data_IF_020208242768
#
_entry.id   IF_020208242768
#
_cell.length_a   1.000
_cell.length_b   1.000
_cell.length_c   1.000
_cell.angle_alpha   90.00
_cell.angle_beta   90.00
_cell.angle_gamma   90.00
#
_symmetry.space_group_name_H-M   'P 1'
#
loop_
_entity.id
_entity.type
_entity.pdbx_description
1 polymer ?
#
# COMPACT_ATOMS: atom_id res chain seq x y z
N UNK A 1 6.81 13.35 -28.65
CA UNK A 1 6.48 13.79 -27.42
C UNK A 1 5.00 12.64 -26.66
N UNK A 2 5.68 11.70 -25.73
CA UNK A 2 4.53 10.77 -25.08
C UNK A 2 3.50 11.95 -24.00
N UNK A 3 2.62 11.63 -24.80
CA UNK A 3 1.61 12.23 -23.78
C UNK A 3 1.67 11.60 -22.20
N UNK A 4 1.73 12.03 -21.13
CA UNK A 4 1.44 11.54 -19.61
C UNK A 4 0.44 10.91 -19.86
N UNK A 5 0.52 9.48 -19.33
CA UNK A 5 -1.16 8.94 -18.86
C UNK A 5 -1.08 8.89 -17.60
N UNK A 6 -2.15 10.09 -17.63
CA UNK A 6 -3.03 10.20 -16.19
C UNK A 6 -3.50 8.74 -15.64
N UNK A 7 -2.96 8.54 -14.71
CA UNK A 7 -3.53 7.12 -14.06
C UNK A 7 -4.87 7.59 -13.53
N UNK A 8 -5.89 6.72 -14.48
CA UNK A 8 -7.34 6.17 -13.69
C UNK A 8 -7.55 6.56 -12.51
N UNK A 9 -8.79 7.69 -11.99
CA UNK A 9 -9.27 7.89 -10.95
C UNK A 9 -8.70 6.85 -9.94
N UNK A 10 -9.60 5.81 -10.29
CA UNK A 10 -9.22 4.59 -9.00
C UNK A 10 -7.85 4.64 -8.72
N UNK A 11 -6.77 4.52 -9.93
CA UNK A 11 -5.35 3.97 -9.20
C UNK A 11 -5.16 5.77 -8.50
N UNK A 12 -5.21 7.01 -8.97
CA UNK A 12 -5.08 8.11 -8.16
C UNK A 12 -5.70 7.85 -6.61
N UNK A 13 -6.87 7.53 -6.49
CA UNK A 13 -7.52 7.80 -5.14
C UNK A 13 -6.81 6.39 -4.54
N UNK A 14 -6.52 5.55 -4.91
CA UNK A 14 -5.77 4.43 -4.38
C UNK A 14 -4.74 4.86 -3.92
N UNK A 15 -4.00 4.95 -4.58
CA UNK A 15 -2.33 5.75 -3.94
C UNK A 15 -2.73 6.64 -2.55
N UNK A 16 -3.44 7.75 -3.17
CA UNK A 16 -3.99 9.18 -2.16
C UNK A 16 -4.35 8.22 -0.92
N UNK A 17 -5.48 7.39 -0.64
CA UNK A 17 -5.39 6.30 0.51
C UNK A 17 -4.44 5.39 1.00
N UNK A 18 -3.99 5.00 0.75
CA UNK A 18 -2.46 4.76 0.88
C UNK A 18 -1.50 5.75 1.48
N UNK A 19 -1.05 6.86 1.36
CA UNK A 19 -0.67 7.78 1.34
C UNK A 19 -1.29 8.72 2.71
N UNK A 20 -2.40 8.81 2.99
CA UNK A 20 -3.32 8.94 4.10
C UNK A 20 -3.28 8.14 5.01
N UNK A 21 -3.20 6.51 4.98
CA UNK A 21 -3.74 5.64 5.76
C UNK A 21 -1.94 5.03 6.48
N UNK A 22 -1.02 5.62 5.82
CA UNK A 22 0.58 5.44 6.35
C UNK A 22 0.51 6.95 7.59
N UNK A 23 -0.13 7.91 6.45
CA UNK A 23 0.58 9.33 7.56
C UNK A 23 -0.56 9.24 9.09
N UNK A 24 -1.41 8.87 8.68
CA UNK A 24 -2.90 8.59 10.10
C UNK A 24 -2.31 7.21 11.20
N UNK A 25 -1.03 6.37 10.71
CA UNK A 25 -0.74 5.43 10.66
C UNK A 25 -2.45 4.13 11.37
N UNK A 26 -3.06 4.37 10.18
CA UNK A 26 -4.12 3.74 10.34
C UNK A 26 -4.10 2.61 9.69
N UNK A 27 -3.95 1.23 10.59
CA UNK A 27 -3.91 -0.35 10.24
C UNK A 27 -5.46 -0.62 9.81
N UNK A 28 -6.24 0.08 9.95
CA UNK A 28 -7.81 -1.01 9.19
C UNK A 28 -7.80 0.07 7.73
N UNK A 29 -7.52 1.26 7.35
CA UNK A 29 -7.74 2.19 6.36
C UNK A 29 -6.70 1.76 5.29
N UNK A 30 -5.13 1.16 5.99
CA UNK A 30 -4.85 0.37 5.08
C UNK A 30 -4.78 -0.78 4.62
N UNK A 31 -5.14 -1.68 5.56
CA UNK A 31 -5.48 -3.25 5.01
C UNK A 31 -6.49 -3.31 4.35
N UNK A 32 -7.56 -2.19 4.18
CA UNK A 32 -8.78 -2.18 3.27
C UNK A 32 -8.82 -2.08 2.33
N UNK A 33 -7.30 -1.63 1.40
CA UNK A 33 -6.65 -1.33 0.40
C UNK A 33 -6.54 -2.68 -0.34
N UNK A 34 -6.01 -4.07 0.59
CA UNK A 34 -5.57 -5.03 -0.34
C UNK A 34 -7.19 -6.42 -0.17
N UNK A 35 -7.03 -6.83 -1.27
CA UNK A 35 -8.10 -8.22 -1.11
C UNK A 35 -7.77 -8.88 0.46
N UNK A 36 -9.39 -10.11 0.53
CA UNK A 36 -8.72 -11.12 1.23
C UNK A 36 -7.83 -11.58 1.28
N UNK A 37 -7.16 -12.59 0.35
CA UNK A 37 -6.63 -13.43 -0.21
C UNK A 37 -5.11 -12.66 -0.79
N UNK A 38 -4.62 -11.32 -0.04
CA UNK A 38 -3.88 -10.82 -0.80
C UNK A 38 -2.55 -11.55 -0.36
N UNK A 39 -1.26 -11.45 -0.65
CA UNK A 39 0.00 -12.25 -1.06
C UNK A 39 0.92 -11.30 -0.81
N UNK A 40 1.50 -10.84 0.11
CA UNK A 40 2.97 -9.78 0.29
C UNK A 40 4.23 -10.97 0.65
N UNK A 41 4.95 -10.25 -0.73
CA UNK A 41 6.45 -10.57 -0.37
C UNK A 41 7.18 -9.28 0.30
N UNK A 42 7.99 -10.03 1.29
CA UNK A 42 8.40 -9.26 2.58
C UNK A 42 10.05 -9.76 2.36
N UNK A 43 10.91 -8.53 1.90
CA UNK A 43 12.43 -8.79 2.23
C UNK A 43 13.34 -8.59 3.71
N UNK A 44 12.63 -8.49 4.34
CA UNK A 44 13.27 -7.92 5.73
C UNK A 44 12.75 -8.89 6.77
N UNK A 45 11.59 -9.11 6.89
CA UNK A 45 11.08 -9.72 8.51
C UNK A 45 10.64 -11.30 7.86
N UNK A 46 9.65 -11.29 7.03
CA UNK A 46 8.96 -12.66 6.94
C UNK A 46 8.85 -12.65 5.27
N UNK A 47 9.53 -13.87 4.92
CA UNK A 47 9.46 -14.02 3.36
C UNK A 47 8.34 -13.71 2.59
N UNK A 48 6.99 -14.07 3.07
CA UNK A 48 5.74 -13.79 2.69
C UNK A 48 4.37 -13.63 4.01
N UNK A 49 3.40 -12.88 3.18
CA UNK A 49 2.31 -13.18 4.33
C UNK A 49 1.56 -13.28 3.19
N UNK A 50 0.48 -14.37 3.98
CA UNK A 50 -0.40 -15.27 2.85
C UNK A 50 -1.86 -14.72 4.03
N UNK A 51 -2.44 -13.96 2.89
CA UNK A 51 -4.04 -13.44 3.66
C UNK A 51 -3.57 -11.93 4.20
N UNK A 52 -5.13 -11.16 4.42
CA UNK A 52 -5.11 -9.74 5.17
C UNK A 52 -4.82 -9.77 6.36
N UNK A 53 -4.89 -10.87 7.29
CA UNK A 53 -4.69 -11.24 8.43
C UNK A 53 -3.47 -11.16 8.81
N UNK A 54 -2.23 -11.78 8.69
CA UNK A 54 -0.69 -12.02 9.09
C UNK A 54 -0.39 -10.37 8.20
N UNK A 55 -0.86 -9.96 6.95
CA UNK A 55 -0.71 -8.97 6.64
C UNK A 55 -1.03 -7.28 7.58
N UNK A 56 -2.58 -7.93 8.13
CA UNK A 56 -3.01 -6.53 9.14
C UNK A 56 -1.84 -7.08 10.37
N UNK A 57 -1.53 -7.59 10.64
CA UNK A 57 -0.48 -8.15 12.07
C UNK A 57 1.13 -7.14 11.72
N UNK A 58 1.70 -7.39 10.40
CA UNK A 58 2.81 -7.01 9.93
C UNK A 58 2.48 -5.48 10.08
N UNK A 59 1.55 -4.96 9.46
CA UNK A 59 1.18 -3.50 9.17
C UNK A 59 1.17 -2.56 10.98
N UNK A 60 0.58 -3.43 11.48
CA UNK A 60 0.67 -2.88 13.30
C UNK A 60 2.02 -3.22 13.65
N UNK A 61 2.29 -4.27 13.64
CA UNK A 61 3.97 -3.92 14.56
C UNK A 61 4.78 -2.97 13.42
N UNK A 62 4.50 -2.88 12.73
CA UNK A 62 5.06 -1.33 11.57
C UNK A 62 5.08 -0.10 12.44
N UNK A 63 3.69 0.10 12.21
CA UNK A 63 3.51 0.94 12.66
C UNK A 63 3.19 1.41 14.13
N UNK A 64 3.37 0.53 15.03
CA UNK A 64 3.53 0.55 16.40
C UNK A 64 5.33 0.99 16.56
N UNK A 65 6.09 0.50 15.59
CA UNK A 65 7.29 0.80 15.67
C UNK A 65 8.03 2.14 15.37
N UNK A 66 7.33 2.51 14.54
CA UNK A 66 7.44 4.29 14.17
C UNK A 66 7.25 5.27 15.71
N UNK A 67 6.51 4.90 16.72
CA UNK A 67 6.43 5.34 18.00
C UNK A 67 6.08 7.00 17.96
N UNK A 68 6.65 8.31 18.00
CA UNK A 68 5.94 9.51 17.33
C UNK A 68 6.54 10.17 15.95
N UNK A 69 7.57 9.19 15.28
CA UNK A 69 7.67 9.39 13.85
C UNK A 69 6.40 9.49 12.55
N UNK A 70 6.83 9.99 11.56
CA UNK A 70 5.70 10.05 10.54
C UNK A 70 6.44 9.89 9.48
N UNK A 71 5.32 8.84 8.79
CA UNK A 71 6.20 8.57 6.91
C UNK A 71 5.26 9.18 6.06
N UNK A 72 6.01 10.57 5.00
CA UNK A 72 5.05 10.75 4.22
C UNK A 72 5.53 10.09 3.05
N UNK A 73 4.61 9.71 2.21
CA UNK A 73 4.25 8.56 0.93
C UNK A 73 4.43 9.58 -0.25
N UNK A 74 5.16 9.51 -1.06
CA UNK A 74 5.04 10.14 -2.24
C UNK A 74 4.72 8.79 -3.63
N UNK A 75 4.17 9.08 -4.44
CA UNK A 75 4.47 8.27 -5.86
C UNK A 75 4.81 8.98 -6.90
N UNK A 76 6.18 8.27 -8.16
CA UNK A 76 6.81 8.74 -8.76
C UNK A 76 6.59 8.38 -9.96
N UNK A 77 6.05 8.67 -11.15
CA UNK A 77 6.75 7.80 -12.41
C UNK A 77 5.41 6.56 -12.56
N UNK A 78 4.26 6.63 -11.87
CA UNK A 78 3.21 5.69 -11.90
C UNK A 78 2.69 5.42 -13.12
N UNK A 79 2.89 4.08 -13.19
CA UNK A 79 2.58 3.52 -14.96
C UNK A 79 1.16 2.63 -14.61
N UNK A 80 -0.10 2.30 -15.28
CA UNK A 80 -1.11 1.91 -15.01
C UNK A 80 -0.92 0.76 -16.67
N UNK A 81 -0.55 -0.48 -16.47
CA UNK A 81 -1.07 -1.95 -17.29
C UNK A 81 -2.44 -2.69 -16.94
N UNK A 82 -2.77 -2.28 -17.86
CA UNK A 82 -3.77 -3.81 -18.28
C UNK A 82 -3.32 -4.85 -18.67
N UNK A 83 -3.22 -6.15 -17.97
CA UNK A 83 -3.52 -7.37 -18.75
C UNK A 83 -3.66 -8.21 -19.81
N UNK A 84 -3.24 -8.30 -20.31
CA UNK A 84 -4.37 -9.41 -21.54
C UNK A 84 -4.85 -10.56 -20.57
N UNK A 85 -5.85 -10.67 -20.62
CA UNK A 85 -6.52 -11.65 -19.56
C UNK A 85 -6.40 -13.19 -20.50
#
# INVERSE_FOLDING_TARGET
METPLVAPDHTRKLLEAYAMAVGAKNVAGFVDLYAPDVHVYDAWARFEYDGAEPWRNMVQDWFDELGEETVEVQFDAVRVHAGAR
#
